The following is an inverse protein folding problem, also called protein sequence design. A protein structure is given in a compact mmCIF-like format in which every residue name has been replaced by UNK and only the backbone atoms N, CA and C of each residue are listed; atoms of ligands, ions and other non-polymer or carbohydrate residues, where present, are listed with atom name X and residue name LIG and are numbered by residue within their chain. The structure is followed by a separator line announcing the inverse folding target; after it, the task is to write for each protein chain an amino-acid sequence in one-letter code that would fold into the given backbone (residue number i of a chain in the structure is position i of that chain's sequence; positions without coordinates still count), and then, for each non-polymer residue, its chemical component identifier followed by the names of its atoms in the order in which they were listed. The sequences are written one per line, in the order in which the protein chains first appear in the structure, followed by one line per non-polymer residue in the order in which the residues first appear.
data_IF_288375411937
#
_entry.id   IF_288375411937
#
_cell.length_a   1.000
_cell.length_b   1.000
_cell.length_c   1.000
_cell.angle_alpha   90.00
_cell.angle_beta   90.00
_cell.angle_gamma   90.00
#
_symmetry.space_group_name_H-M   'P 1'
#
loop_
_entity.id
_entity.type
_entity.pdbx_description
1 polymer ?
#
# COMPACT_ATOMS: atom_id res chain seq x y z
N UNK A 1 12.51 12.21 -14.21
CA UNK A 1 10.83 12.83 -13.51
C UNK A 1 9.89 11.88 -13.99
N UNK A 2 9.98 12.01 -15.68
CA UNK A 2 8.79 11.13 -16.32
C UNK A 2 8.37 9.66 -15.54
N UNK A 3 9.31 9.20 -15.50
CA UNK A 3 9.04 7.84 -15.10
C UNK A 3 7.99 7.81 -14.06
N UNK A 4 8.03 8.50 -13.39
CA UNK A 4 6.96 8.08 -11.66
C UNK A 4 5.67 8.46 -12.31
N UNK A 5 5.07 9.53 -13.77
CA UNK A 5 4.29 9.65 -13.89
C UNK A 5 3.08 8.36 -14.80
N UNK A 6 4.29 7.98 -15.51
CA UNK A 6 3.89 6.87 -16.19
C UNK A 6 3.77 5.41 -15.63
N UNK A 7 4.06 5.03 -14.78
CA UNK A 7 3.56 4.30 -13.64
C UNK A 7 2.55 4.28 -12.87
N UNK A 8 2.04 6.25 -12.78
CA UNK A 8 0.65 5.72 -12.37
C UNK A 8 -0.26 6.12 -12.91
N UNK A 9 -0.07 5.86 -14.73
CA UNK A 9 -1.01 5.93 -15.44
C UNK A 9 -1.34 4.32 -15.81
N UNK A 10 -0.76 3.33 -15.47
CA UNK A 10 -1.00 2.11 -16.05
C UNK A 10 -2.41 1.18 -15.42
N UNK A 11 -3.26 1.76 -14.34
CA UNK A 11 -4.29 1.47 -13.71
C UNK A 11 -5.34 0.79 -13.87
N UNK A 12 -5.62 0.17 -15.58
CA UNK A 12 -7.16 -0.42 -15.61
C UNK A 12 -6.86 -1.68 -15.15
N UNK A 13 -6.66 -2.00 -14.25
CA UNK A 13 -6.96 -3.96 -12.98
C UNK A 13 -8.19 -4.12 -13.20
N UNK A 14 -8.55 -5.40 -14.00
CA UNK A 14 -9.60 -6.30 -13.74
C UNK A 14 -10.07 -6.26 -12.13
N UNK A 15 -11.41 -7.15 -12.03
CA UNK A 15 -11.38 -7.76 -10.34
C UNK A 15 -10.33 -8.39 -10.10
N UNK A 16 -9.69 -8.53 -8.87
CA UNK A 16 -8.55 -9.17 -8.60
C UNK A 16 -7.13 -8.45 -9.03
N UNK A 17 -7.21 -7.66 -9.83
CA UNK A 17 -5.74 -7.04 -9.76
C UNK A 17 -5.13 -6.36 -8.79
N UNK A 18 -5.75 -5.87 -7.25
CA UNK A 18 -5.32 -5.85 -6.59
C UNK A 18 -4.68 -7.35 -5.82
N UNK A 19 -5.44 -8.22 -5.60
CA UNK A 19 -4.87 -9.44 -5.03
C UNK A 19 -3.77 -9.92 -6.01
N UNK A 20 -3.61 -9.69 -7.17
CA UNK A 20 -2.52 -10.77 -8.00
C UNK A 20 -1.51 -9.62 -7.52
N UNK A 21 -1.61 -8.18 -7.71
CA UNK A 21 -0.47 -7.42 -6.98
C UNK A 21 -0.20 -7.72 -5.63
N UNK A 22 -1.09 -8.14 -4.97
CA UNK A 22 -0.38 -8.23 -3.29
C UNK A 22 0.13 -9.75 -3.25
N UNK A 23 -0.18 -10.67 -3.89
CA UNK A 23 0.08 -11.92 -4.26
C UNK A 23 1.67 -11.75 -5.16
N UNK A 24 1.92 -11.31 -6.01
CA UNK A 24 3.51 -11.09 -6.78
C UNK A 24 4.24 -10.29 -5.76
N UNK A 25 3.82 -9.30 -4.87
CA UNK A 25 4.69 -8.81 -3.94
C UNK A 25 5.26 -9.67 -2.86
N UNK A 26 4.50 -10.64 -2.60
CA UNK A 26 4.66 -11.45 -1.66
C UNK A 26 5.73 -12.93 -2.12
N UNK A 27 5.45 -12.87 -3.50
CA UNK A 27 6.56 -14.05 -4.35
C UNK A 27 7.80 -13.29 -4.47
N UNK A 28 7.82 -11.96 -4.76
CA UNK A 28 9.12 -11.33 -4.98
C UNK A 28 9.93 -11.28 -3.41
N UNK A 29 9.23 -10.93 -2.48
CA UNK A 29 9.99 -11.14 -1.00
C UNK A 29 10.50 -11.99 -0.96
N UNK A 30 9.61 -13.14 -1.08
CA UNK A 30 10.38 -14.94 -0.99
C UNK A 30 11.29 -14.99 -2.29
N UNK A 31 11.51 -13.99 -3.14
CA UNK A 31 12.70 -14.35 -4.05
C UNK A 31 13.88 -13.71 -3.14
N UNK A 32 13.80 -12.97 -2.71
CA UNK A 32 13.88 -11.76 -2.38
C UNK A 32 15.25 -12.15 -0.49
N UNK A 33 14.75 -13.66 -0.45
CA UNK A 33 14.76 -14.48 1.36
C UNK A 33 14.15 -12.94 2.21
N UNK A 34 13.46 -12.38 1.86
CA UNK A 34 12.25 -12.30 2.99
C UNK A 34 11.59 -13.03 3.82
N UNK A 35 11.59 -12.99 5.41
CA UNK A 35 11.39 -13.77 6.28
C UNK A 35 9.93 -14.07 6.61
N UNK A 36 9.34 -14.88 6.98
CA UNK A 36 7.90 -15.18 7.27
C UNK A 36 6.66 -14.08 7.12
N UNK A 37 7.12 -12.89 8.19
CA UNK A 37 6.40 -11.62 8.23
C UNK A 37 6.39 -10.86 7.47
N UNK A 38 7.87 -10.56 7.23
CA UNK A 38 7.26 -9.68 5.91
C UNK A 38 6.76 -10.12 4.71
N UNK A 39 6.95 -11.22 4.08
CA UNK A 39 6.06 -11.85 3.08
C UNK A 39 4.95 -11.84 3.54
N UNK A 40 4.25 -12.10 4.53
CA UNK A 40 2.50 -12.17 5.28
C UNK A 40 2.28 -10.46 5.38
N UNK A 41 3.46 -9.19 5.08
CA UNK A 41 3.23 -7.93 5.57
C UNK A 41 3.15 -7.37 3.54
N UNK A 42 3.74 -8.06 2.98
CA UNK A 42 3.35 -7.93 1.32
C UNK A 42 2.32 -8.22 1.07
N UNK A 43 1.86 -9.40 1.45
CA UNK A 43 0.41 -10.20 1.11
C UNK A 43 -0.39 -9.10 1.67
N UNK A 44 -0.69 -8.86 2.89
CA UNK A 44 -1.49 -7.73 3.39
C UNK A 44 -1.94 -6.54 3.17
N UNK A 45 -0.58 -5.95 2.88
CA UNK A 45 -0.45 -4.42 2.88
C UNK A 45 -1.28 -3.55 2.31
N UNK A 46 -2.53 -3.76 1.24
CA UNK A 46 -3.17 -3.11 0.64
C UNK A 46 -4.88 -3.86 0.68
N UNK A 47 -4.73 -4.90 1.48
CA UNK A 47 -6.47 -5.46 1.74
C UNK A 47 -7.23 -4.60 2.31
N UNK A 48 -7.13 -3.07 3.16
CA UNK A 48 -7.54 -2.12 3.15
C UNK A 48 -8.51 -1.79 2.49
N UNK A 49 -7.70 -1.51 1.14
CA UNK A 49 -7.98 -0.55 -0.58
C UNK A 49 -9.00 -0.95 -0.67
N UNK A 50 -9.96 0.50 -0.74
CA UNK A 50 -11.23 0.15 -1.21
C UNK A 50 -11.39 0.00 -2.83
N UNK A 51 -12.47 -1.34 -2.91
CA UNK A 51 -12.18 -1.83 -4.34
C UNK A 51 -12.98 -0.89 -5.45
N UNK A 52 -13.66 0.12 -5.20
CA UNK A 52 -13.78 1.36 -6.10
C UNK A 52 -12.61 2.27 -5.84
N UNK A 53 -11.96 2.05 -5.59
CA UNK A 53 -10.86 3.48 -5.90
C UNK A 53 -10.17 3.23 -7.35
N UNK A 54 -10.98 4.82 -7.90
CA UNK A 54 -10.35 5.12 -9.12
C UNK A 54 -9.09 5.54 -9.54
N UNK A 55 -8.62 6.17 -10.61
CA UNK A 55 -7.51 6.61 -11.21
C UNK A 55 -7.15 7.81 -10.23
N UNK A 56 -8.20 8.86 -10.30
CA UNK A 56 -8.00 10.20 -9.83
C UNK A 56 -7.60 10.15 -8.22
N UNK A 57 -7.83 9.19 -7.55
CA UNK A 57 -7.37 8.97 -6.30
C UNK A 57 -6.81 8.62 -5.81
N UNK A 58 -5.69 7.47 -6.42
CA UNK A 58 -4.72 7.57 -6.41
C UNK A 58 -3.55 8.47 -7.08
N UNK A 59 -3.94 9.40 -7.98
CA UNK A 59 -3.05 10.41 -8.58
C UNK A 59 -3.56 12.09 -6.97
N UNK A 60 -4.46 11.86 -7.03
CA UNK A 60 -4.32 12.91 -6.01
C UNK A 60 -3.69 12.63 -4.42
N UNK A 61 -3.97 10.93 -4.27
CA UNK A 61 -3.08 10.42 -3.10
C UNK A 61 -1.73 10.94 -3.00
N UNK A 62 -1.03 10.58 -4.59
CA UNK A 62 0.45 11.57 -4.83
C UNK A 62 0.72 12.59 -4.63
N UNK A 63 0.08 13.44 -5.29
CA UNK A 63 0.04 14.90 -4.72
C UNK A 63 -0.27 15.45 -3.75
N UNK A 64 -1.24 15.14 -2.95
CA UNK A 64 -1.67 15.56 -1.59
C UNK A 64 -0.51 15.02 -0.77
N UNK A 65 0.08 13.97 -0.94
CA UNK A 65 1.37 13.40 0.02
C UNK A 65 2.48 13.88 -0.24
N UNK A 66 2.67 14.38 -1.41
CA UNK A 66 3.84 15.35 -1.72
C UNK A 66 4.24 17.09 -1.19
N UNK A 67 2.65 17.63 -1.81
CA UNK A 67 2.44 19.24 -1.38
C UNK A 67 1.69 19.35 -0.64
N UNK A 68 0.59 18.48 -0.15
CA UNK A 68 -0.29 18.88 1.50
C UNK A 68 -0.54 17.84 2.00
N UNK A 69 0.50 17.38 2.86
CA UNK A 69 0.42 16.30 3.65
C UNK A 69 -1.10 16.73 5.02
N UNK A 70 -0.85 17.68 5.41
CA UNK A 70 -1.81 18.05 6.64
C UNK A 70 -2.97 18.01 6.25
N UNK A 71 -3.51 18.51 4.40
CA UNK A 71 -4.86 18.19 3.93
C UNK A 71 -5.15 16.56 3.26
N UNK A 72 -4.24 15.84 3.21
CA UNK A 72 -4.11 14.72 3.18
C UNK A 72 -4.81 13.90 4.19
N UNK A 73 -3.92 14.36 5.66
CA UNK A 73 -4.39 13.61 6.77
C UNK A 73 -5.92 14.03 7.35
N UNK A 74 -6.03 15.66 7.02
CA UNK A 74 -7.71 16.14 7.54
C UNK A 74 -8.80 14.76 6.78
N UNK A 75 -8.34 15.01 5.34
CA UNK A 75 -9.46 14.50 4.19
C UNK A 75 -9.54 12.44 4.66
N UNK A 76 -8.25 12.09 5.19
CA UNK A 76 -8.00 10.78 5.36
C UNK A 76 -9.43 10.06 7.05
N UNK A 77 -10.08 11.22 7.12
CA UNK A 77 -10.67 11.27 8.63
C UNK A 77 -12.20 10.78 7.95
N UNK A 78 -12.52 10.96 6.88
CA UNK A 78 -13.93 10.66 6.39
C UNK A 78 -13.74 9.00 6.31
N UNK A 79 -15.50 8.98 5.80
CA UNK A 79 -15.96 7.53 5.06
C UNK A 79 -15.80 7.49 3.83
N UNK A 80 -15.86 8.51 3.07
CA UNK A 80 -15.86 8.61 1.31
C UNK A 80 -14.36 7.67 0.84
N UNK A 81 -14.86 7.03 -0.41
CA UNK A 81 -13.87 6.07 -1.06
C UNK A 81 -12.66 6.54 -0.99
N UNK A 82 -12.24 7.77 -1.26
CA UNK A 82 -11.24 8.55 -1.18
C UNK A 82 -10.33 8.58 0.17
N UNK A 83 -11.58 9.04 1.10
CA UNK A 83 -10.71 8.71 3.00
C UNK A 83 -10.20 7.84 2.80
N UNK A 84 -11.50 6.80 2.75
CA UNK A 84 -11.04 5.16 2.81
C UNK A 84 -9.43 5.22 2.59
N UNK A 85 -9.53 5.01 0.79
CA UNK A 85 -8.04 5.05 0.30
C UNK A 85 -6.94 5.81 0.69
N UNK A 86 -7.00 7.18 0.97
CA UNK A 86 -5.49 7.90 2.02
C UNK A 86 -5.98 7.16 3.12
N UNK A 87 -6.19 6.69 3.93
CA UNK A 87 -6.40 6.21 5.12
C UNK A 87 -6.26 4.07 4.86
N UNK A 88 -6.45 3.94 4.08
CA UNK A 88 -5.94 1.84 4.09
C UNK A 88 -4.77 1.82 4.68
N UNK A 89 -3.73 1.75 4.61
CA UNK A 89 -2.60 1.51 5.43
C UNK A 89 -3.11 1.60 7.09
N UNK A 90 -3.47 2.20 7.28
CA UNK A 90 -3.88 1.98 9.01
C UNK A 90 -5.23 1.06 9.29
N UNK A 91 -5.66 1.61 8.49
CA UNK A 91 -7.20 0.33 8.25
C UNK A 91 -6.71 -1.27 8.05
N UNK A 92 -5.78 -1.62 7.24
CA UNK A 92 -5.44 -2.95 7.24
C UNK A 92 -4.75 -2.90 8.24
N UNK A 93 -3.83 -1.96 9.25
CA UNK A 93 -3.34 -2.46 10.09
C UNK A 93 -3.72 -2.73 11.31
N UNK A 94 -5.43 -2.21 11.54
CA UNK A 94 -6.13 -2.07 12.20
C UNK A 94 -6.93 -3.73 11.78
N UNK A 95 -7.28 -3.92 10.87
CA UNK A 95 -7.55 -5.49 10.83
C UNK A 95 -6.64 -6.34 10.43
N UNK A 96 -5.46 -5.99 10.21
CA UNK A 96 -4.46 -7.34 10.75
C UNK A 96 -4.18 -7.06 11.93
N UNK A 97 -4.19 -6.55 12.86
CA UNK A 97 -4.07 -6.44 14.06
C UNK A 97 -5.07 -7.27 15.01
N UNK A 98 -6.05 -7.31 14.58
CA UNK A 98 -7.65 -7.74 14.94
C UNK A 98 -7.64 -9.54 14.59
N UNK A 99 -7.05 -9.56 13.43
CA UNK A 99 -6.91 -10.99 12.76
C UNK A 99 -5.76 -11.64 13.68
N UNK A 100 -5.37 -11.48 14.73
CA UNK A 100 -3.95 -11.33 15.09
C UNK A 100 -2.51 -11.61 15.07
N UNK A 101 -2.49 -10.41 13.73
CA UNK A 101 -1.13 -10.69 13.28
C UNK A 101 -0.23 -10.32 14.18
N UNK A 102 1.09 -10.12 13.52
CA UNK A 102 2.48 -9.98 14.60
C UNK A 102 2.18 -8.23 14.62
N UNK A 103 3.17 -8.00 15.97
CA UNK A 103 3.10 -6.27 16.30
C UNK A 103 4.06 -5.90 14.72
N UNK A 104 4.80 -6.82 14.61
CA UNK A 104 5.99 -6.34 12.94
C UNK A 104 4.99 -6.34 11.73
N UNK A 105 4.34 -7.56 11.10
CA UNK A 105 3.61 -7.17 10.17
C UNK A 105 2.43 -5.85 10.50
N UNK A 106 1.87 -5.54 11.56
CA UNK A 106 0.94 -4.41 11.93
C UNK A 106 1.31 -3.49 11.78
N UNK A 107 2.81 -3.07 12.03
CA UNK A 107 3.56 -1.81 11.87
C UNK A 107 4.30 -1.69 10.22
N UNK A 108 4.53 -2.59 9.63
CA UNK A 108 4.63 -2.69 7.71
C UNK A 108 3.61 -2.30 7.13
N UNK A 109 2.44 -3.02 7.47
CA UNK A 109 1.21 -2.55 7.23
C UNK A 109 0.91 -1.16 7.17
N UNK A 110 0.98 -0.53 8.74
CA UNK A 110 0.70 1.16 8.61
C UNK A 110 1.19 1.93 8.05
N UNK A 111 2.53 0.77 7.74
CA UNK A 111 3.68 2.66 7.18
C UNK A 111 4.10 2.44 5.94
N UNK A 112 3.23 1.65 4.83
CA UNK A 112 3.65 0.91 3.79
C UNK A 112 3.52 2.31 2.31
N UNK A 113 3.03 2.97 2.73
CA UNK A 113 2.84 4.47 2.34
C UNK A 113 4.14 5.98 2.91
N UNK A 114 4.71 5.08 3.86
CA UNK A 114 5.53 6.30 4.21
C UNK A 114 6.81 5.83 3.80
N UNK A 115 7.87 6.86 4.06
CA UNK A 115 9.32 6.91 3.86
C UNK A 115 9.94 5.69 4.39
N UNK A 116 10.76 4.73 4.04
CA UNK A 116 11.03 3.88 4.74
C UNK A 116 12.08 4.18 5.49
N UNK A 117 11.83 3.63 6.83
CA UNK A 117 13.24 4.11 7.94
C UNK A 117 14.49 2.92 8.18
N UNK A 118 13.33 1.50 7.93
CA UNK A 118 14.65 0.53 7.92
C UNK A 118 14.39 -0.50 6.86
N UNK A 119 15.91 -1.80 6.74
CA UNK A 119 15.47 -2.39 5.61
C UNK A 119 14.02 -3.23 5.31
N UNK A 120 13.72 -3.49 6.44
CA UNK A 120 11.96 -4.32 5.47
C UNK A 120 11.36 -3.26 5.17
N UNK A 121 11.01 -1.85 5.79
CA UNK A 121 10.41 -1.03 5.06
C UNK A 121 10.45 -0.43 3.49
N UNK A 122 12.17 -1.11 3.44
CA UNK A 122 13.05 -0.60 2.09
C UNK A 122 12.48 -1.75 1.48
N UNK A 123 12.67 -3.01 1.86
CA UNK A 123 12.59 -4.27 0.81
C UNK A 123 10.97 -4.52 0.13
N UNK A 124 10.08 -4.38 1.31
CA UNK A 124 8.46 -4.05 1.57
C UNK A 124 7.97 -3.08 0.14
N UNK A 125 9.01 -2.11 0.18
CA UNK A 125 8.33 -0.55 -0.62
C UNK A 125 8.60 -1.19 -1.97
N UNK A 126 10.34 -1.94 -2.04
CA UNK A 126 11.10 -2.33 -3.67
C UNK A 126 9.92 -3.31 -3.85
N UNK A 127 9.71 -4.24 -3.55
CA UNK A 127 9.06 -5.31 -3.90
C UNK A 127 7.78 -4.94 -4.68
N UNK A 128 6.85 -4.53 -3.66
CA UNK A 128 5.36 -3.34 -4.33
C UNK A 128 5.66 -2.77 -4.97
N UNK A 129 6.80 -2.05 -5.56
CA UNK A 129 6.93 -1.52 -6.87
C UNK A 129 7.19 -2.27 -8.08
N UNK A 130 8.42 -3.42 -7.64
CA UNK A 130 8.49 -4.29 -8.73
C UNK A 130 7.64 -5.25 -8.99
N UNK A 131 6.60 -5.24 -8.09
CA UNK A 131 5.04 -6.10 -8.30
C UNK A 131 4.34 -5.64 -8.88
N UNK A 132 4.75 -4.06 -9.46
CA UNK A 132 3.81 -3.05 -10.76
C UNK A 132 3.62 -3.73 -12.45
N UNK A 133 2.67 -3.90 -12.78
CA UNK A 133 2.71 -4.74 -14.26
C UNK A 133 3.18 -3.96 -15.35
#
# INVERSE_FOLDING_TARGET
MLHRLQQTVRYLGPVGADDRHASETARILRSMGADHELVVAGLLHDRAKPAETRLWHRAAGVLLSRFAPRVRTHLARGDSTFARYLDHARRGATIARAEGSSPRVVRLIARHHETPRNEDERLLARADREALP
#
